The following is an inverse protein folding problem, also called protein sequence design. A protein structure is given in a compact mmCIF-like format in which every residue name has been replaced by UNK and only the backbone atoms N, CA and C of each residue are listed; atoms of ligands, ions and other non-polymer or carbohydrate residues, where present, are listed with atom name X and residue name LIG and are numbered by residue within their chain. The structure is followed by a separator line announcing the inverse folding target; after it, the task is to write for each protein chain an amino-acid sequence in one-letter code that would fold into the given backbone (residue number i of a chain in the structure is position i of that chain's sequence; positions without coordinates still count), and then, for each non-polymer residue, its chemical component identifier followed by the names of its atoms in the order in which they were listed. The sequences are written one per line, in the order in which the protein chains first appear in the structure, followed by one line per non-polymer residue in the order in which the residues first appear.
data_IF_851333815563
#
_entry.id   IF_851333815563
#
_cell.length_a   1.000
_cell.length_b   1.000
_cell.length_c   1.000
_cell.angle_alpha   90.00
_cell.angle_beta   90.00
_cell.angle_gamma   90.00
#
_symmetry.space_group_name_H-M   'P 1'
#
loop_
_entity.id
_entity.type
_entity.pdbx_description
1 polymer ?
#
# COMPACT_ATOMS: atom_id res chain seq x y z
N UNK A 1 -16.69 3.62 -10.05
CA UNK A 1 -16.23 4.21 -9.09
C UNK A 1 -17.16 4.11 -7.79
N UNK A 2 -17.28 3.88 -6.76
CA UNK A 2 -18.20 4.37 -5.45
C UNK A 2 -18.56 5.89 -5.82
N UNK A 3 -19.99 6.75 -5.54
CA UNK A 3 -20.55 7.34 -5.55
C UNK A 3 -19.43 8.55 -4.52
N UNK A 4 -19.01 10.01 -5.09
CA UNK A 4 -18.19 10.80 -4.72
C UNK A 4 -18.47 11.03 -3.15
N UNK A 5 -19.59 10.92 -3.06
CA UNK A 5 -20.39 11.55 -2.15
C UNK A 5 -19.65 10.64 -0.63
N UNK A 6 -19.73 9.66 -0.82
CA UNK A 6 -18.96 7.95 -0.32
C UNK A 6 -17.70 8.96 0.27
N UNK A 7 -16.86 9.05 -0.46
CA UNK A 7 -15.57 8.80 -0.47
C UNK A 7 -15.48 10.64 0.47
N UNK A 8 -16.02 11.08 -0.16
CA UNK A 8 -16.16 12.75 0.77
C UNK A 8 -16.43 12.65 2.49
N UNK A 9 -17.42 12.12 2.67
CA UNK A 9 -18.10 11.62 3.72
C UNK A 9 -17.43 10.84 4.77
N UNK A 10 -16.79 9.59 4.41
CA UNK A 10 -15.47 8.57 5.12
C UNK A 10 -14.29 9.44 5.21
N UNK A 11 -13.54 9.88 4.12
CA UNK A 11 -12.74 10.83 4.22
C UNK A 11 -12.70 12.21 5.15
N UNK A 12 -13.63 12.39 5.03
CA UNK A 12 -13.94 13.54 6.21
C UNK A 12 -14.02 13.16 7.47
N UNK A 13 -14.36 12.03 8.05
CA UNK A 13 -14.54 11.42 8.77
C UNK A 13 -13.57 10.63 9.68
N UNK A 14 -12.51 10.53 8.79
CA UNK A 14 -11.31 9.81 8.87
C UNK A 14 -10.27 11.31 9.67
N UNK A 15 -10.35 12.24 8.54
CA UNK A 15 -9.50 13.21 8.88
C UNK A 15 -9.91 14.41 10.55
N UNK A 16 -11.40 14.06 10.53
CA UNK A 16 -12.16 14.58 11.83
C UNK A 16 -11.60 13.79 13.00
N UNK A 17 -11.38 12.32 12.61
CA UNK A 17 -10.69 11.43 13.94
C UNK A 17 -9.23 11.65 14.15
N UNK A 18 -8.41 12.09 12.67
CA UNK A 18 -6.99 12.16 13.09
C UNK A 18 -6.68 13.89 13.53
N UNK A 19 -7.16 14.72 13.32
CA UNK A 19 -6.97 15.95 13.94
C UNK A 19 -7.44 15.70 15.17
N UNK A 20 -8.63 15.37 15.80
CA UNK A 20 -8.58 15.19 17.18
C UNK A 20 -8.26 14.39 17.80
N UNK A 21 -7.24 13.74 17.64
CA UNK A 21 -6.64 12.68 18.43
C UNK A 21 -4.99 13.22 18.04
N UNK A 22 -4.37 13.85 16.90
CA UNK A 22 -3.54 14.37 16.99
C UNK A 22 -2.28 13.37 16.09
N UNK A 23 -3.22 13.00 14.90
CA UNK A 23 -2.69 11.65 14.43
C UNK A 23 -2.88 10.23 14.58
N UNK A 24 -3.76 9.92 14.81
CA UNK A 24 -3.92 9.02 15.57
C UNK A 24 -3.85 8.38 16.87
N UNK A 25 -3.03 9.65 17.18
CA UNK A 25 -2.42 9.22 18.86
C UNK A 25 -3.35 8.82 20.06
N UNK A 26 -3.45 7.24 20.75
CA UNK A 26 -3.99 6.28 21.41
C UNK A 26 -4.20 7.70 22.82
N UNK A 27 -5.95 7.57 23.04
CA UNK A 27 -6.51 8.41 24.16
C UNK A 27 -7.12 6.91 24.93
N UNK A 28 -6.60 6.40 26.35
CA UNK A 28 -7.74 5.64 27.13
C UNK A 28 -9.28 6.49 26.88
N UNK A 29 -9.67 6.61 26.28
CA UNK A 29 -10.71 7.41 26.44
C UNK A 29 -11.95 6.26 25.94
N UNK A 30 -13.46 6.49 26.00
CA UNK A 30 -14.82 5.94 25.64
C UNK A 30 -14.44 6.80 24.27
N UNK A 31 -14.17 8.07 24.34
CA UNK A 31 -14.54 9.05 23.46
C UNK A 31 -13.71 8.87 22.59
N UNK A 32 -12.38 8.33 22.40
CA UNK A 32 -11.17 7.78 21.65
C UNK A 32 -11.98 6.99 20.72
N UNK A 33 -12.17 5.67 21.35
CA UNK A 33 -12.63 4.25 20.80
C UNK A 33 -14.45 4.72 20.04
N UNK A 34 -15.17 5.37 20.39
CA UNK A 34 -16.08 6.21 19.44
C UNK A 34 -15.86 6.45 18.11
N UNK A 35 -15.12 7.61 18.16
CA UNK A 35 -14.40 8.57 17.23
C UNK A 35 -14.03 7.33 16.24
N UNK A 36 -13.11 6.31 16.61
CA UNK A 36 -11.88 5.62 16.11
C UNK A 36 -13.02 4.69 15.21
N UNK A 37 -14.50 4.56 15.84
CA UNK A 37 -15.99 3.40 15.04
C UNK A 37 -16.48 4.38 14.25
N UNK A 38 -16.68 5.56 14.46
CA UNK A 38 -17.41 6.63 13.73
C UNK A 38 -17.40 6.74 11.82
N UNK A 39 -15.93 6.38 11.44
CA UNK A 39 -16.06 6.02 10.05
C UNK A 39 -16.58 5.24 9.24
N UNK A 40 -16.26 4.24 10.20
CA UNK A 40 -16.53 2.68 9.71
C UNK A 40 -18.32 2.39 9.76
N UNK A 41 -18.71 2.77 10.96
CA UNK A 41 -20.44 2.70 11.22
C UNK A 41 -21.10 3.94 10.04
N UNK A 42 -20.47 4.97 9.65
CA UNK A 42 -20.90 5.63 8.21
C UNK A 42 -20.77 5.17 7.33
N UNK A 43 -20.06 4.40 6.74
CA UNK A 43 -20.16 3.41 5.50
C UNK A 43 -20.52 2.51 5.88
N UNK A 44 -20.89 1.25 6.92
CA UNK A 44 -22.24 1.40 7.04
C UNK A 44 -23.74 1.30 7.12
N UNK A 45 -23.55 2.63 7.36
CA UNK A 45 -24.61 3.44 7.07
C UNK A 45 -25.44 3.80 5.99
N UNK A 46 -23.86 4.47 5.10
CA UNK A 46 -24.30 4.52 3.67
C UNK A 46 -24.57 3.23 2.91
N UNK A 47 -24.02 2.23 3.25
CA UNK A 47 -24.22 0.85 2.30
C UNK A 47 -25.96 0.63 2.71
N UNK A 48 -26.13 0.74 4.13
CA UNK A 48 -27.90 0.21 4.40
C UNK A 48 -28.90 1.07 3.79
N UNK A 49 -28.79 2.38 3.44
CA UNK A 49 -29.31 3.48 3.01
C UNK A 49 -29.29 3.33 1.75
N UNK A 50 -28.32 2.34 0.92
CA UNK A 50 -28.48 2.17 -0.42
C UNK A 50 -27.83 3.51 -1.36
N UNK A 51 -26.78 4.11 -0.94
CA UNK A 51 -25.79 5.03 -1.58
C UNK A 51 -24.65 3.68 -1.80
N UNK A 52 -24.81 2.75 -1.99
CA UNK A 52 -23.92 1.40 -3.13
C UNK A 52 -25.01 0.79 -3.87
N UNK A 53 -24.69 0.52 -5.14
CA UNK A 53 -25.14 -0.50 -5.84
C UNK A 53 -25.13 -1.97 -5.30
N UNK A 54 -24.94 -2.53 -3.83
CA UNK A 54 -24.66 -3.41 -3.83
C UNK A 54 -25.32 -4.20 -3.86
N UNK A 55 -25.26 -5.91 -3.92
CA UNK A 55 -26.61 -6.54 -4.28
C UNK A 55 -27.11 -7.01 -2.74
N UNK A 56 -28.65 -6.98 -2.94
CA UNK A 56 -29.16 -7.71 -1.35
C UNK A 56 -28.79 -8.79 -0.91
N UNK A 57 -28.59 -9.82 -1.76
CA UNK A 57 -27.72 -10.66 -1.04
C UNK A 57 -26.54 -10.92 -0.25
N UNK A 58 -26.00 -9.85 -0.94
CA UNK A 58 -24.37 -9.25 0.10
C UNK A 58 -24.36 -8.59 0.86
N UNK A 59 -25.63 -7.54 0.65
CA UNK A 59 -25.78 -6.19 1.47
C UNK A 59 -25.39 -6.47 2.94
N UNK A 60 -26.38 -7.29 3.76
CA UNK A 60 -25.98 -7.68 4.68
C UNK A 60 -25.09 -8.04 5.86
N UNK A 61 -24.53 -9.16 5.01
CA UNK A 61 -23.58 -10.07 5.01
C UNK A 61 -22.18 -8.67 5.34
N UNK A 62 -22.18 -8.32 3.87
CA UNK A 62 -20.95 -6.96 4.07
C UNK A 62 -21.48 -5.77 5.44
N UNK A 63 -22.51 -5.71 5.77
CA UNK A 63 -22.53 -4.53 6.86
C UNK A 63 -22.34 -5.27 7.91
N UNK A 64 -22.63 -6.63 8.43
CA UNK A 64 -22.04 -7.13 9.62
C UNK A 64 -20.47 -7.36 9.62
N UNK A 65 -20.05 -7.98 8.03
CA UNK A 65 -18.41 -7.75 8.18
C UNK A 65 -17.88 -6.27 8.94
N UNK A 66 -18.36 -5.56 8.13
CA UNK A 66 -17.81 -3.70 8.55
C UNK A 66 -17.97 -3.64 10.24
N UNK A 67 -19.24 -4.05 10.52
CA UNK A 67 -19.84 -3.77 11.99
C UNK A 67 -18.67 -4.59 13.02
N UNK A 68 -18.33 -5.51 12.93
CA UNK A 68 -17.66 -6.93 13.48
C UNK A 68 -16.19 -6.13 13.42
N UNK A 69 -15.99 -5.53 12.42
CA UNK A 69 -14.71 -4.96 12.30
C UNK A 69 -14.63 -3.75 13.19
N UNK A 70 -15.62 -2.71 13.27
CA UNK A 70 -15.77 -1.96 14.45
C UNK A 70 -15.56 -1.95 15.60
N UNK A 71 -16.46 -3.39 16.02
CA UNK A 71 -16.51 -3.77 17.25
C UNK A 71 -15.20 -4.26 17.54
N UNK A 72 -14.65 -5.24 17.05
CA UNK A 72 -12.90 -5.57 17.49
C UNK A 72 -11.79 -4.23 17.75
N UNK A 73 -12.41 -3.31 16.67
CA UNK A 73 -11.28 -2.43 17.11
C UNK A 73 -11.64 -1.29 18.19
N UNK A 74 -12.84 -1.51 18.67
CA UNK A 74 -13.46 -0.73 19.96
C UNK A 74 -13.21 -1.41 21.40
N UNK A 75 -13.42 -2.75 21.46
CA UNK A 75 -12.79 -4.00 21.85
C UNK A 75 -11.64 -3.63 22.03
N UNK A 76 -10.50 -3.74 21.64
CA UNK A 76 -9.49 -3.13 21.62
C UNK A 76 -8.94 -2.05 22.06
N UNK A 77 -9.49 -1.01 21.59
CA UNK A 77 -8.69 0.23 22.78
C UNK A 77 -9.70 0.33 23.93
N UNK A 78 -10.58 -0.24 24.01
CA UNK A 78 -11.54 -0.36 25.29
C UNK A 78 -11.28 -0.84 26.64
N UNK A 79 -10.39 -1.99 26.52
CA UNK A 79 -9.89 -3.04 27.11
C UNK A 79 -8.50 -3.04 27.42
N UNK A 80 -8.18 -1.96 26.20
CA UNK A 80 -6.23 -1.43 26.13
C UNK A 80 -5.08 -1.83 27.41
N UNK A 81 -5.57 -1.54 28.89
CA UNK A 81 -5.12 -2.18 29.87
C UNK A 81 -4.96 -3.38 30.49
N UNK A 82 -5.97 -4.70 29.55
CA UNK A 82 -6.32 -5.69 29.96
C UNK A 82 -4.78 -6.71 28.62
N UNK A 83 -4.19 -7.72 29.42
CA UNK A 83 -3.43 -8.39 28.48
C UNK A 83 -4.30 -9.14 27.42
N UNK A 84 -5.50 -9.14 27.74
CA UNK A 84 -6.04 -10.01 26.38
C UNK A 84 -7.02 -8.98 26.08
N UNK A 85 -6.71 -7.82 25.91
CA UNK A 85 -7.71 -6.84 24.83
C UNK A 85 -7.58 -7.57 23.82
N UNK A 86 -6.27 -7.57 22.83
CA UNK A 86 -6.06 -8.20 21.74
C UNK A 86 -6.87 -9.45 20.83
N UNK A 87 -7.63 -10.29 22.06
CA UNK A 87 -8.04 -11.60 22.22
C UNK A 87 -9.40 -11.18 21.72
N UNK A 88 -10.08 -9.94 22.88
CA UNK A 88 -11.14 -10.03 21.91
C UNK A 88 -11.97 -9.16 21.09
N UNK A 89 -11.00 -8.31 20.47
CA UNK A 89 -10.61 -8.12 19.60
C UNK A 89 -10.49 -8.80 18.07
N UNK A 90 -9.81 -9.97 17.97
CA UNK A 90 -9.16 -10.94 17.55
C UNK A 90 -10.87 -11.72 17.00
N UNK A 91 -11.53 -11.85 17.97
CA UNK A 91 -12.79 -12.94 17.48
C UNK A 91 -13.95 -12.05 16.58
N UNK A 92 -14.05 -11.01 16.95
CA UNK A 92 -15.10 -10.20 16.16
C UNK A 92 -14.68 -9.75 14.71
N UNK A 93 -13.15 -9.02 15.03
CA UNK A 93 -12.48 -9.36 13.21
C UNK A 93 -12.51 -10.55 13.13
N UNK A 94 -12.55 -11.82 13.22
CA UNK A 94 -12.01 -13.45 12.97
C UNK A 94 -13.84 -13.86 12.04
N UNK A 95 -15.15 -13.13 12.84
CA UNK A 95 -16.07 -13.33 12.65
C UNK A 95 -16.48 -12.15 11.26
N UNK A 96 -15.67 -11.37 11.24
CA UNK A 96 -16.10 -9.90 9.86
C UNK A 96 -15.53 -10.68 8.74
N UNK A 97 -14.05 -10.96 8.69
CA UNK A 97 -13.13 -11.85 7.97
C UNK A 97 -14.20 -12.83 7.43
N UNK A 98 -14.76 -13.72 8.33
CA UNK A 98 -15.33 -14.75 7.82
C UNK A 98 -16.46 -14.56 6.88
N UNK A 99 -17.10 -13.40 7.41
CA UNK A 99 -18.24 -12.96 6.20
C UNK A 99 -17.40 -12.30 4.81
N UNK A 100 -16.03 -11.68 4.91
CA UNK A 100 -15.35 -11.39 3.82
C UNK A 100 -15.37 -13.24 2.66
N UNK A 101 -14.76 -13.54 3.72
CA UNK A 101 -14.32 -15.21 3.26
C UNK A 101 -15.55 -15.73 2.62
N UNK A 102 -16.97 -15.74 3.38
CA UNK A 102 -18.55 -16.38 2.61
C UNK A 102 -18.58 -15.72 1.63
N UNK A 103 -17.92 -14.49 1.41
CA UNK A 103 -18.32 -13.42 -0.15
C UNK A 103 -17.36 -13.82 -1.04
N UNK A 104 -16.12 -13.28 -1.10
CA UNK A 104 -15.80 -13.47 -2.43
C UNK A 104 -14.90 -14.93 -2.40
N UNK A 105 -14.82 -15.31 -1.66
CA UNK A 105 -13.84 -16.66 -1.53
C UNK A 105 -15.13 -18.07 -2.88
N UNK A 106 -16.33 -18.03 -2.88
CA UNK A 106 -16.96 -19.08 -3.90
C UNK A 106 -16.67 -18.02 -5.30
N UNK A 107 -16.43 -16.96 -5.58
CA UNK A 107 -16.24 -16.50 -6.69
C UNK A 107 -14.55 -16.60 -7.04
N UNK A 108 -13.92 -17.21 -6.75
CA UNK A 108 -12.69 -17.60 -6.64
C UNK A 108 -12.33 -18.82 -8.19
N UNK A 109 -11.92 -18.63 -9.24
CA UNK A 109 -11.91 -19.71 -10.12
C UNK A 109 -10.75 -20.15 -9.91
N UNK A 110 -9.72 -20.12 -9.88
CA UNK A 110 -8.67 -21.28 -9.59
C UNK A 110 -7.65 -20.42 -8.16
N UNK A 111 -7.11 -21.29 -7.35
CA UNK A 111 -6.19 -20.54 -6.69
C UNK A 111 -4.60 -20.38 -7.01
N UNK A 112 -3.95 -18.99 -7.18
CA UNK A 112 -2.42 -19.10 -7.56
C UNK A 112 -1.82 -20.07 -6.47
N UNK A 113 -0.71 -20.62 -7.08
CA UNK A 113 -0.03 -21.68 -6.63
C UNK A 113 0.85 -21.35 -5.74
N UNK A 114 1.62 -20.51 -6.76
CA UNK A 114 2.98 -19.66 -5.84
C UNK A 114 2.13 -18.70 -5.09
N UNK A 115 1.22 -17.99 -4.61
CA UNK A 115 0.96 -17.56 -3.71
C UNK A 115 0.37 -18.30 -2.87
N UNK A 116 -0.33 -19.81 -2.51
CA UNK A 116 -0.33 -20.83 -1.85
C UNK A 116 0.50 -21.27 -1.23
N UNK A 117 1.57 -21.53 -2.01
CA UNK A 117 2.81 -22.05 -0.89
C UNK A 117 3.37 -20.74 -0.57
N UNK A 118 3.40 -19.79 -0.85
CA UNK A 118 3.97 -19.08 0.01
C UNK A 118 3.07 -18.35 1.55
N UNK A 119 1.82 -18.69 1.41
CA UNK A 119 0.84 -18.27 2.31
C UNK A 119 0.88 -19.15 3.32
N UNK A 120 1.22 -20.78 2.80
CA UNK A 120 1.12 -21.70 3.98
C UNK A 120 2.21 -21.34 4.41
N UNK A 121 3.47 -21.32 4.03
CA UNK A 121 4.49 -21.42 4.37
C UNK A 121 4.70 -20.40 5.59
N UNK A 122 4.64 -18.93 5.28
CA UNK A 122 4.18 -18.19 6.36
C UNK A 122 2.95 -18.02 7.63
N UNK A 123 2.05 -18.72 7.30
CA UNK A 123 0.93 -19.00 8.05
C UNK A 123 1.48 -20.65 9.27
N UNK A 124 1.92 -21.08 8.39
CA UNK A 124 2.90 -22.24 9.52
C UNK A 124 3.83 -21.65 10.27
N UNK A 125 5.07 -21.21 9.63
CA UNK A 125 5.98 -20.40 10.78
C UNK A 125 5.17 -19.93 11.58
N UNK A 126 3.74 -18.62 11.44
CA UNK A 126 3.57 -17.82 12.59
C UNK A 126 2.81 -19.22 13.33
N UNK A 127 2.04 -19.70 12.94
CA UNK A 127 1.57 -20.95 14.29
C UNK A 127 2.68 -21.18 14.69
N UNK A 128 3.08 -22.28 14.40
CA UNK A 128 4.81 -23.11 15.10
C UNK A 128 5.47 -22.17 15.42
N UNK A 129 5.98 -21.38 15.25
CA UNK A 129 7.50 -20.55 15.71
C UNK A 129 6.94 -19.32 16.73
N UNK A 130 5.54 -18.70 16.79
CA UNK A 130 5.48 -17.48 17.38
C UNK A 130 4.07 -17.90 18.50
N UNK A 131 2.90 -18.81 18.08
CA UNK A 131 1.99 -19.06 18.70
C UNK A 131 2.02 -20.19 19.34
N UNK A 132 2.37 -21.77 19.04
CA UNK A 132 2.69 -22.75 19.63
C UNK A 132 3.56 -22.86 20.81
N UNK A 133 4.59 -22.07 20.82
CA UNK A 133 5.42 -22.05 22.22
C UNK A 133 4.92 -21.66 23.66
N UNK A 134 3.75 -20.45 23.39
CA UNK A 134 2.71 -20.06 23.84
C UNK A 134 1.71 -21.13 24.91
N UNK A 135 1.52 -22.32 24.01
CA UNK A 135 0.18 -22.82 24.22
C UNK A 135 0.14 -23.25 25.73
N UNK A 136 1.73 -24.11 26.31
CA UNK A 136 1.73 -24.51 28.09
C UNK A 136 1.13 -22.99 29.06
N UNK A 137 1.30 -22.18 28.68
CA UNK A 137 1.18 -20.66 29.60
C UNK A 137 -0.29 -20.11 29.07
N UNK A 138 -0.73 -20.22 27.73
CA UNK A 138 -1.84 -19.48 27.49
C UNK A 138 -2.60 -19.97 26.19
N UNK A 139 -3.39 -21.47 26.49
CA UNK A 139 -3.89 -22.30 25.71
C UNK A 139 -4.99 -21.59 24.73
N UNK A 140 -5.62 -21.28 25.74
CA UNK A 140 -6.73 -20.12 24.93
C UNK A 140 -6.65 -19.02 23.98
N UNK A 141 -5.55 -18.19 24.28
CA UNK A 141 -5.19 -17.29 23.73
C UNK A 141 -4.31 -17.20 22.79
N UNK A 142 -3.57 -19.01 22.70
CA UNK A 142 -2.95 -19.01 21.54
C UNK A 142 -4.07 -20.33 20.39
N UNK A 143 -4.96 -20.33 20.73
CA UNK A 143 -6.07 -21.30 20.12
C UNK A 143 -6.87 -20.20 19.11
N UNK A 144 -7.08 -19.28 20.03
CA UNK A 144 -7.84 -17.82 19.10
C UNK A 144 -7.15 -17.65 18.18
N UNK A 145 -5.89 -17.16 18.33
CA UNK A 145 -4.74 -16.32 17.74
C UNK A 145 -4.39 -17.43 16.20
N UNK A 146 -5.00 -19.12 16.86
CA UNK A 146 -4.52 -19.58 15.31
C UNK A 146 -5.42 -20.11 14.69
N UNK A 147 -6.40 -19.74 15.02
CA UNK A 147 -8.00 -19.61 14.23
C UNK A 147 -7.78 -18.81 13.41
N UNK A 148 -7.51 -17.29 13.87
CA UNK A 148 -7.62 -16.30 13.35
C UNK A 148 -6.79 -15.99 12.45
N UNK A 149 -5.69 -16.62 12.57
CA UNK A 149 -3.98 -16.52 11.80
C UNK A 149 -4.69 -17.33 10.34
N UNK A 150 -5.07 -18.65 10.27
CA UNK A 150 -6.09 -19.04 9.36
C UNK A 150 -7.32 -18.62 8.96
N UNK A 151 -8.08 -18.31 9.28
CA UNK A 151 -8.85 -17.17 8.51
C UNK A 151 -8.29 -16.05 7.67
N UNK A 152 -7.32 -15.48 8.27
CA UNK A 152 -6.49 -14.16 7.65
C UNK A 152 -5.84 -15.33 6.55
N UNK A 153 -5.02 -16.00 6.61
CA UNK A 153 -3.95 -16.55 5.43
C UNK A 153 -5.38 -17.18 4.21
N UNK A 154 -6.37 -17.10 4.84
CA UNK A 154 -7.50 -17.58 3.27
C UNK A 154 -7.69 -16.34 2.95
N UNK A 155 -8.21 -14.99 3.66
CA UNK A 155 -8.43 -13.96 2.99
C UNK A 155 -7.40 -13.52 2.13
N UNK A 156 -6.34 -13.38 2.70
CA UNK A 156 -5.51 -13.34 1.44
C UNK A 156 -4.92 -14.16 0.73
N UNK A 157 -5.09 -15.00 0.24
CA UNK A 157 -5.04 -16.44 -0.33
C UNK A 157 -5.88 -15.66 -1.45
N UNK A 158 -7.13 -15.62 -0.96
CA UNK A 158 -8.59 -15.75 -1.94
C UNK A 158 -8.53 -14.32 -2.47
N UNK A 159 -8.39 -13.19 -1.91
CA UNK A 159 -8.19 -12.01 -2.51
C UNK A 159 -6.58 -11.57 -3.19
N UNK A 160 -5.81 -12.32 -2.69
CA UNK A 160 -4.84 -12.18 -3.55
C UNK A 160 -4.77 -13.25 -4.76
N UNK A 161 -5.08 -14.49 -4.71
CA UNK A 161 -5.64 -15.17 -6.23
C UNK A 161 -6.36 -14.69 -7.04
N UNK A 162 -7.25 -13.58 -6.39
CA UNK A 162 -8.62 -12.95 -7.71
C UNK A 162 -7.55 -11.80 -8.24
N UNK A 163 -6.82 -11.37 -7.63
CA UNK A 163 -5.91 -10.10 -7.67
C UNK A 163 -5.36 -10.67 -8.93
N UNK A 164 -3.79 -11.59 -9.33
CA UNK A 164 -3.40 -12.28 -9.75
C UNK A 164 -4.86 -13.23 -11.20
N UNK A 165 -5.55 -13.09 -10.79
CA UNK A 165 -6.73 -13.68 -12.11
C UNK A 165 -7.56 -12.51 -12.49
N UNK A 166 -6.88 -11.28 -12.26
CA UNK A 166 -7.74 -9.95 -12.72
C UNK A 166 -9.19 -10.00 -11.73
N UNK A 167 -8.86 -10.06 -10.52
CA UNK A 167 -10.48 -9.83 -9.82
C UNK A 167 -9.68 -9.12 -8.05
N UNK A 168 -10.48 -8.49 -7.74
CA UNK A 168 -10.13 -7.28 -6.53
C UNK A 168 -9.55 -8.35 -5.17
N UNK A 169 -8.73 -6.99 -5.00
CA UNK A 169 -7.53 -7.76 -4.19
C UNK A 169 -7.86 -7.21 -2.15
N UNK A 170 -6.70 -7.93 -1.51
CA UNK A 170 -7.37 -7.18 0.22
C UNK A 170 -5.37 -7.34 0.84
N UNK A 171 -5.56 -6.24 1.47
CA UNK A 171 -3.81 -5.95 2.21
C UNK A 171 -3.37 -5.91 3.35
N UNK A 172 -2.38 -6.65 3.36
CA UNK A 172 -1.27 -6.69 4.46
C UNK A 172 -1.73 -5.63 6.30
N UNK A 173 -2.66 -5.62 6.26
CA UNK A 173 -2.93 -4.49 7.33
C UNK A 173 -2.46 -5.20 8.55
N UNK A 174 -3.34 -6.78 8.81
CA UNK A 174 -3.29 -7.12 10.39
C UNK A 174 -1.88 -7.79 10.19
N UNK A 175 -1.18 -8.14 9.71
CA UNK A 175 0.10 -8.80 9.98
C UNK A 175 0.93 -7.43 11.21
N UNK A 176 0.66 -6.23 10.72
CA UNK A 176 1.82 -4.95 11.17
C UNK A 176 0.63 -5.27 12.59
N UNK A 177 -0.47 -5.17 12.81
CA UNK A 177 -1.21 -5.15 14.08
C UNK A 177 -0.44 -6.70 15.14
N UNK A 178 -0.76 -7.47 14.84
CA UNK A 178 0.03 -9.04 15.14
C UNK A 178 1.19 -8.79 15.58
N UNK A 179 2.57 -8.13 14.93
CA UNK A 179 3.84 -7.80 15.06
C UNK A 179 3.99 -6.42 16.31
N UNK A 180 3.05 -5.55 16.15
CA UNK A 180 3.22 -4.32 17.11
C UNK A 180 2.98 -4.51 18.27
N UNK A 181 2.22 -5.97 18.48
CA UNK A 181 1.83 -6.27 19.80
C UNK A 181 2.91 -7.20 20.56
N UNK A 182 3.44 -8.16 19.78
CA UNK A 182 4.64 -8.66 19.87
C UNK A 182 6.11 -8.13 20.63
N UNK A 183 5.81 -6.95 20.76
CA UNK A 183 6.92 -5.69 21.08
C UNK A 183 7.68 -5.39 19.83
N UNK A 184 7.08 -5.91 18.72
CA UNK A 184 8.08 -4.33 17.37
C UNK A 184 7.05 -4.06 17.03
N UNK A 185 7.16 -2.86 17.70
CA UNK A 185 6.67 -1.44 17.51
C UNK A 185 6.71 -0.40 16.74
N UNK A 186 6.39 -0.31 15.96
CA UNK A 186 7.24 0.61 14.91
C UNK A 186 6.56 2.34 15.25
N UNK A 187 7.07 3.49 14.92
CA UNK A 187 6.90 4.87 15.72
C UNK A 187 5.68 5.38 14.93
N UNK A 188 4.91 4.47 13.84
CA UNK A 188 3.08 5.14 13.43
C UNK A 188 2.55 3.65 13.42
N UNK A 189 2.95 2.95 14.03
CA UNK A 189 2.14 1.05 13.84
C UNK A 189 0.62 1.74 13.77
N UNK A 190 0.01 2.84 14.34
CA UNK A 190 -1.28 2.32 15.30
C UNK A 190 -1.83 3.34 13.58
N UNK A 191 -1.47 4.28 13.95
CA UNK A 191 -1.73 5.18 12.10
C UNK A 191 -1.74 4.47 10.94
N UNK A 192 -0.73 3.38 10.33
CA UNK A 192 -0.44 2.73 9.32
C UNK A 192 -1.74 1.47 9.51
N UNK A 193 -1.67 0.61 10.51
CA UNK A 193 -3.04 -0.13 11.23
C UNK A 193 -4.17 0.82 10.78
N UNK A 194 -4.63 1.73 10.82
CA UNK A 194 -5.74 2.37 11.11
C UNK A 194 -6.03 2.78 9.62
N UNK A 195 -5.17 3.25 8.79
CA UNK A 195 -5.24 3.88 7.54
C UNK A 195 -5.62 2.35 6.79
N UNK A 196 -4.64 1.46 7.08
CA UNK A 196 -4.80 -0.16 6.25
C UNK A 196 -6.08 -0.58 6.30
N UNK A 197 -6.72 -0.25 7.53
CA UNK A 197 -7.99 -0.86 8.03
C UNK A 197 -9.37 0.11 7.70
N UNK A 198 -9.15 1.21 7.43
CA UNK A 198 -10.52 2.22 7.11
C UNK A 198 -9.86 2.11 5.33
N UNK A 199 -9.20 2.28 4.74
CA UNK A 199 -8.99 1.48 3.55
C UNK A 199 -9.34 0.33 2.87
N UNK A 200 -9.22 -0.80 3.70
CA UNK A 200 -9.51 -1.75 3.12
C UNK A 200 -11.37 -1.91 3.01
N UNK A 201 -11.61 -1.63 4.15
CA UNK A 201 -13.36 -1.04 4.52
C UNK A 201 -13.88 -0.35 2.94
N UNK A 202 -12.91 0.32 2.73
CA UNK A 202 -13.45 1.49 1.45
C UNK A 202 -13.57 0.80 0.22
N UNK A 203 -12.46 -0.45 0.07
CA UNK A 203 -12.05 -1.27 -1.22
C UNK A 203 -13.30 -2.09 -0.99
N UNK A 204 -13.45 -3.09 -0.19
CA UNK A 204 -14.19 -4.15 -0.21
C UNK A 204 -15.86 -3.89 -0.38
N UNK A 205 -15.91 -2.43 -0.34
CA UNK A 205 -17.17 -2.18 -0.39
C UNK A 205 -17.39 -1.95 -1.97
N UNK A 206 -15.98 -0.91 -2.47
CA UNK A 206 -15.77 -0.52 -4.31
C UNK A 206 -16.25 -2.20 -4.71
N UNK A 207 -15.70 -2.94 -4.31
CA UNK A 207 -15.29 -4.21 -5.02
C UNK A 207 -17.20 -4.74 -5.58
N UNK A 208 -17.69 -5.14 -3.96
CA UNK A 208 -19.22 -5.31 -3.64
C UNK A 208 -19.99 -4.18 -4.92
N UNK A 209 -19.88 -2.84 -4.81
CA UNK A 209 -20.54 -2.00 -5.46
C UNK A 209 -20.49 -2.43 -7.19
N UNK A 210 -19.74 -2.75 -7.83
CA UNK A 210 -19.00 -3.43 -8.70
C UNK A 210 -18.83 -4.58 -9.11
N UNK A 211 -20.13 -5.28 -8.27
CA UNK A 211 -19.74 -6.88 -8.33
C UNK A 211 -20.38 -7.31 -9.91
N UNK A 212 -21.10 -6.53 -10.80
CA UNK A 212 -21.13 -6.91 -12.43
C UNK A 212 -19.45 -6.99 -13.31
N UNK A 213 -18.69 -5.88 -12.91
CA UNK A 213 -17.28 -5.72 -13.26
C UNK A 213 -17.02 -6.85 -12.71
N UNK A 214 -16.30 -7.92 -11.51
CA UNK A 214 -15.98 -8.72 -11.30
C UNK A 214 -16.36 -10.40 -11.85
N UNK A 215 -17.53 -10.03 -12.69
CA UNK A 215 -17.69 -10.81 -13.39
C UNK A 215 -16.79 -11.50 -14.79
N UNK A 216 -16.21 -10.62 -15.67
CA UNK A 216 -15.72 -10.47 -16.34
C UNK A 216 -14.32 -10.36 -16.48
N UNK A 217 -13.65 -10.81 -14.94
CA UNK A 217 -12.52 -10.48 -14.36
C UNK A 217 -11.92 -8.84 -15.23
N UNK A 218 -11.86 -7.97 -13.97
CA UNK A 218 -10.55 -7.14 -14.30
C UNK A 218 -9.16 -7.45 -15.08
N UNK A 219 -9.37 -7.42 -16.39
CA UNK A 219 -7.72 -7.80 -17.28
C UNK A 219 -7.68 -6.47 -17.25
N UNK A 220 -7.68 -5.37 -16.54
CA UNK A 220 -7.21 -4.03 -16.79
C UNK A 220 -6.85 -4.14 -15.39
N UNK A 221 -5.54 -3.82 -15.07
CA UNK A 221 -5.22 -3.17 -13.90
C UNK A 221 -6.25 -1.97 -13.25
N UNK A 222 -7.03 -2.22 -12.34
CA UNK A 222 -7.83 -1.24 -12.17
C UNK A 222 -6.99 0.23 -11.86
N UNK A 223 -6.80 1.32 -12.30
CA UNK A 223 -6.33 2.29 -11.99
C UNK A 223 -6.12 2.82 -10.56
N UNK A 224 -6.93 2.31 -10.19
CA UNK A 224 -7.24 3.17 -8.42
C UNK A 224 -6.40 1.95 -7.84
N UNK A 225 -6.57 0.75 -8.04
CA UNK A 225 -5.75 -0.28 -7.43
C UNK A 225 -4.29 0.11 -7.51
N UNK A 226 -3.63 0.51 -8.23
CA UNK A 226 -1.99 0.75 -8.66
C UNK A 226 -1.76 1.76 -7.63
N UNK A 227 -2.58 3.00 -8.29
CA UNK A 227 -2.17 4.39 -7.46
C UNK A 227 -2.66 4.83 -5.77
N UNK A 228 -3.99 4.13 -5.32
CA UNK A 228 -4.25 4.28 -4.33
C UNK A 228 -3.09 4.32 -3.06
N UNK A 229 -2.48 2.94 -3.03
CA UNK A 229 -1.41 2.73 -1.57
C UNK A 229 -0.15 4.28 -1.77
N UNK A 230 0.39 4.29 -2.97
CA UNK A 230 0.90 5.74 -2.98
C UNK A 230 0.51 6.80 -2.57
N UNK A 231 -0.81 7.33 -3.07
CA UNK A 231 -1.56 8.81 -2.52
C UNK A 231 -1.94 8.50 -1.44
N UNK A 232 -2.06 7.08 -0.42
CA UNK A 232 -2.24 7.37 0.99
C UNK A 232 -0.90 7.20 1.48
N UNK A 233 0.13 7.40 0.75
CA UNK A 233 1.58 7.09 1.43
C UNK A 233 1.95 8.93 1.45
N UNK A 234 1.70 9.53 0.56
CA UNK A 234 1.51 10.63 0.49
C UNK A 234 0.79 11.69 1.62
N UNK A 235 -0.44 10.71 1.76
CA UNK A 235 -1.97 11.68 2.78
C UNK A 235 -0.73 11.56 4.29
N UNK A 236 0.08 10.23 4.02
CA UNK A 236 0.54 9.65 5.32
C UNK A 236 2.13 10.72 5.52
N UNK A 237 2.78 10.80 4.72
CA UNK A 237 3.97 11.74 4.85
C UNK A 237 3.46 13.04 5.53
N UNK A 238 2.58 14.01 5.87
CA UNK A 238 2.19 14.77 5.96
C UNK A 238 2.00 15.05 7.79
N UNK A 239 2.00 13.21 8.28
CA UNK A 239 1.68 13.42 9.46
C UNK A 239 2.94 12.45 10.30
N UNK A 240 4.02 13.05 9.20
CA UNK A 240 5.32 12.32 9.85
C UNK A 240 6.57 13.80 10.54
N UNK A 241 7.70 13.09 11.29
CA UNK A 241 8.50 14.12 11.93
C UNK A 241 9.34 14.65 10.96
N UNK A 242 9.36 14.06 9.73
CA UNK A 242 10.37 14.95 8.99
C UNK A 242 10.38 16.08 8.76
N UNK A 243 11.47 17.64 8.78
CA UNK A 243 11.51 18.63 8.26
C UNK A 243 10.51 18.87 6.76
N UNK A 244 10.01 19.96 7.39
CA UNK A 244 8.80 20.45 6.29
C UNK A 244 9.53 20.91 4.88
N UNK A 245 10.10 20.72 4.54
CA UNK A 245 10.70 20.90 2.92
C UNK A 245 11.03 19.94 2.62
N UNK A 246 11.67 18.56 3.13
CA UNK A 246 11.75 16.99 3.32
C UNK A 246 10.35 16.72 2.55
N UNK A 247 9.25 16.65 3.87
CA UNK A 247 7.95 16.70 3.99
C UNK A 247 7.34 16.89 3.22
N UNK A 248 7.29 18.00 2.90
CA UNK A 248 6.27 18.48 1.72
C UNK A 248 6.79 18.12 0.30
N UNK A 249 8.14 18.09 0.15
CA UNK A 249 8.46 17.47 -1.38
C UNK A 249 7.82 15.97 -1.30
N UNK A 250 8.62 15.10 -0.05
CA UNK A 250 8.20 13.72 -0.84
C UNK A 250 6.64 13.40 -0.46
N UNK A 251 5.73 14.15 0.10
CA UNK A 251 4.57 13.73 -0.13
C UNK A 251 3.28 14.26 -1.88
N UNK A 252 4.16 15.49 -1.97
CA UNK A 252 4.35 16.31 -3.32
C UNK A 252 4.72 14.93 -4.57
N UNK A 253 5.76 14.53 -4.46
CA UNK A 253 6.11 13.33 -5.24
C UNK A 253 5.12 12.31 -4.95
N UNK A 254 4.89 11.63 -3.58
CA UNK A 254 3.88 10.79 -3.90
C UNK A 254 2.69 10.71 -4.79
N UNK A 255 1.95 11.84 -4.00
CA UNK A 255 0.54 12.24 -4.95
C UNK A 255 0.88 12.63 -6.47
N UNK A 256 1.87 12.91 -6.80
CA UNK A 256 2.11 13.29 -8.33
C UNK A 256 2.32 11.75 -8.57
N UNK A 257 3.06 10.88 -8.10
CA UNK A 257 3.88 9.25 -8.66
C UNK A 257 1.92 8.67 -8.86
N UNK A 258 1.32 8.33 -7.76
CA UNK A 258 -0.30 8.15 -7.88
C UNK A 258 -0.99 8.58 -9.20
N UNK A 259 -0.91 9.74 -8.83
CA UNK A 259 -2.02 10.29 -9.94
C UNK A 259 -1.35 10.08 -11.40
N UNK A 260 0.03 9.89 -12.14
CA UNK A 260 0.60 10.01 -12.83
C UNK A 260 0.49 8.19 -13.06
N UNK A 261 0.38 7.10 -12.39
CA UNK A 261 0.05 5.74 -12.14
C UNK A 261 -1.49 5.85 -13.09
N UNK A 262 -2.32 6.42 -11.69
CA UNK A 262 -3.54 6.30 -12.23
C UNK A 262 -3.84 6.66 -13.64
N UNK A 263 -3.26 7.55 -14.04
CA UNK A 263 -3.50 8.05 -15.47
C UNK A 263 -2.84 7.28 -16.57
N UNK A 264 -1.77 7.06 -16.26
CA UNK A 264 -1.49 6.22 -17.71
C UNK A 264 -2.10 5.24 -17.52
N UNK A 265 -2.67 4.54 -17.09
CA UNK A 265 -3.72 3.18 -16.99
C UNK A 265 -5.16 3.79 -17.41
N UNK A 266 -5.70 4.67 -16.97
CA UNK A 266 -7.29 5.87 -17.55
C UNK A 266 -7.45 6.03 -18.72
N UNK A 267 -5.92 7.14 -18.88
CA UNK A 267 -6.07 8.23 -19.96
C UNK A 267 -4.98 7.53 -20.76
N UNK A 268 -5.23 6.54 -21.60
CA UNK A 268 -3.38 6.01 -21.76
C UNK A 268 -3.13 7.03 -22.98
N UNK A 269 -4.33 7.66 -24.17
CA UNK A 269 -3.98 8.70 -24.96
C UNK A 269 -3.51 9.98 -24.63
N UNK A 270 -2.83 10.00 -23.67
CA UNK A 270 -2.37 11.93 -22.81
C UNK A 270 -1.02 10.98 -22.27
N UNK A 271 -0.04 10.24 -23.39
CA UNK A 271 1.51 9.76 -22.35
C UNK A 271 2.03 10.85 -22.27
N UNK A 272 1.89 11.71 -23.30
CA UNK A 272 3.02 12.75 -22.46
C UNK A 272 3.04 13.76 -21.31
N UNK A 273 1.23 13.72 -21.39
CA UNK A 273 0.95 14.35 -19.82
C UNK A 273 1.35 13.55 -18.69
N UNK A 274 1.06 12.15 -18.96
CA UNK A 274 1.24 11.23 -18.20
C UNK A 274 2.55 10.88 -17.62
N UNK A 275 3.63 10.85 -18.58
CA UNK A 275 5.22 10.67 -18.48
C UNK A 275 5.63 12.09 -17.63
N UNK A 276 4.75 13.56 -17.60
CA UNK A 276 4.93 14.32 -17.58
C UNK A 276 4.85 14.37 -16.34
N UNK A 277 4.12 14.00 -15.45
CA UNK A 277 3.68 13.33 -13.99
C UNK A 277 4.29 12.85 -13.20
N UNK A 278 4.82 11.54 -14.13
CA UNK A 278 6.23 10.38 -13.58
C UNK A 278 7.44 11.49 -13.28
N UNK A 279 7.93 11.99 -14.29
CA UNK A 279 9.12 13.10 -14.28
C UNK A 279 9.46 13.73 -13.29
N UNK A 280 7.45 14.75 -13.23
CA UNK A 280 7.50 15.54 -12.10
C UNK A 280 8.05 15.16 -10.96
N UNK A 281 7.31 14.17 -10.20
CA UNK A 281 7.71 13.00 -8.77
C UNK A 281 9.23 12.97 -8.91
N UNK A 282 9.52 12.32 -9.92
CA UNK A 282 11.19 11.89 -9.77
C UNK A 282 12.04 13.72 -9.04
N UNK A 283 11.49 14.21 -9.85
CA UNK A 283 12.39 15.70 -9.37
C UNK A 283 12.20 15.98 -8.01
N UNK A 284 10.83 15.82 -7.52
CA UNK A 284 10.21 16.35 -6.45
C UNK A 284 11.01 15.68 -5.62
N UNK A 285 10.92 14.09 -5.56
CA UNK A 285 11.73 13.11 -4.91
C UNK A 285 12.83 13.18 -4.38
N UNK A 286 14.06 13.62 -5.69
CA UNK A 286 15.50 13.64 -5.55
C UNK A 286 15.62 15.32 -4.66
N UNK A 287 14.72 16.08 -5.22
CA UNK A 287 15.07 17.26 -4.26
C UNK A 287 14.68 17.01 -2.99
N UNK A 288 14.09 15.80 -2.35
CA UNK A 288 14.03 16.08 -1.27
C UNK A 288 14.68 15.61 -0.05
N UNK A 289 15.83 14.80 -0.62
CA UNK A 289 17.11 13.79 -0.58
C UNK A 289 18.41 14.76 -0.44
N UNK A 290 18.55 15.41 -2.16
CA UNK A 290 19.83 15.93 -2.43
C UNK A 290 20.59 16.62 -1.76
N UNK A 291 20.40 17.59 -0.72
CA UNK A 291 20.95 17.93 0.75
C UNK A 291 21.92 16.93 1.25
N UNK A 292 21.57 15.96 1.98
CA UNK A 292 22.02 14.60 2.20
C UNK A 292 23.55 14.38 1.39
N UNK A 293 23.93 14.40 0.06
CA UNK A 293 24.77 14.52 -0.64
C UNK A 293 25.68 14.80 0.21
N UNK A 294 27.20 14.36 0.65
CA UNK A 294 28.59 14.52 1.07
C UNK A 294 29.32 14.65 -0.26
N UNK A 295 29.37 13.16 -0.41
CA UNK A 295 30.53 13.39 -1.63
C UNK A 295 29.81 11.92 -2.88
N UNK A 296 29.15 12.49 -4.04
CA UNK A 296 29.62 11.09 -4.71
C UNK A 296 30.17 10.32 -5.51
N UNK A 297 30.04 9.08 -5.33
CA UNK A 297 30.56 7.27 -5.38
C UNK A 297 30.44 7.62 -6.83
N UNK A 298 31.60 7.96 -7.75
CA UNK A 298 31.80 7.72 -9.06
C UNK A 298 31.11 6.50 -9.48
N UNK A 299 31.70 5.32 -8.92
CA UNK A 299 31.73 4.17 -9.39
C UNK A 299 30.10 3.62 -9.95
N UNK A 300 29.69 3.84 -8.86
CA UNK A 300 27.72 4.10 -8.66
C UNK A 300 26.96 4.74 -10.28
N UNK A 301 27.69 5.64 -10.02
CA UNK A 301 27.20 7.21 -10.72
C UNK A 301 27.35 6.39 -12.51
N UNK A 302 28.57 6.30 -12.97
CA UNK A 302 28.97 5.69 -14.25
C UNK A 302 28.17 4.43 -14.25
N UNK A 303 28.26 3.29 -13.61
CA UNK A 303 27.37 2.67 -13.87
C UNK A 303 25.78 2.53 -14.28
N UNK A 304 25.22 3.78 -13.14
CA UNK A 304 23.58 4.03 -13.41
C UNK A 304 23.49 4.38 -14.60
N UNK A 305 24.42 5.47 -15.14
CA UNK A 305 24.24 6.57 -16.23
C UNK A 305 24.55 5.56 -17.33
N UNK A 306 25.45 4.92 -17.25
CA UNK A 306 25.43 3.53 -18.40
C UNK A 306 24.52 2.77 -18.58
N UNK A 307 23.89 2.25 -17.68
CA UNK A 307 22.57 1.67 -17.60
C UNK A 307 21.17 2.45 -18.14
N UNK A 308 20.88 3.60 -17.53
CA UNK A 308 20.10 4.59 -18.16
C UNK A 308 20.43 4.87 -19.79
N UNK A 309 21.50 4.88 -20.24
CA UNK A 309 21.84 5.20 -22.06
C UNK A 309 21.96 4.25 -22.50
N UNK A 310 22.24 2.89 -22.03
CA UNK A 310 21.73 1.49 -22.48
C UNK A 310 20.42 1.20 -22.88
N UNK A 311 19.32 1.43 -21.81
CA UNK A 311 18.38 1.42 -21.66
C UNK A 311 17.27 2.27 -22.97
N UNK A 312 17.52 3.44 -22.54
CA UNK A 312 16.79 4.73 -23.81
C UNK A 312 17.75 3.87 -25.06
N UNK A 313 18.72 4.04 -25.16
CA UNK A 313 19.48 3.29 -27.15
C UNK A 313 18.42 2.42 -27.47
N UNK A 314 17.98 0.94 -26.61
CA UNK A 314 17.64 -0.45 -26.89
C UNK A 314 16.01 -0.08 -26.87
N UNK A 315 15.33 0.51 -26.02
CA UNK A 315 13.86 0.96 -25.45
C UNK A 315 13.09 1.86 -26.55
N UNK A 316 14.09 3.10 -26.82
CA UNK A 316 13.42 4.22 -27.43
C UNK A 316 13.90 5.24 -28.79
N UNK A 317 15.40 4.61 -28.62
CA UNK A 317 15.84 5.01 -29.84
C UNK A 317 15.19 5.23 -31.55
N UNK A 318 14.56 4.48 -31.66
CA UNK A 318 13.35 4.00 -33.02
C UNK A 318 12.16 4.63 -32.96
N UNK A 319 11.52 4.78 -31.92
CA UNK A 319 10.75 5.95 -31.39
C UNK A 319 11.24 7.40 -32.11
N UNK A 320 12.53 7.64 -31.27
CA UNK A 320 12.35 9.14 -31.08
C UNK A 320 12.32 10.05 -32.52
N UNK A 321 11.80 9.48 -33.67
CA UNK A 321 11.25 10.17 -34.98
C UNK A 321 10.09 9.90 -35.01
N UNK A 322 9.53 9.41 -34.51
CA UNK A 322 7.74 8.97 -34.47
C UNK A 322 7.33 10.17 -33.06
N UNK A 323 7.92 10.07 -31.96
CA UNK A 323 7.47 10.40 -30.54
C UNK A 323 8.10 11.10 -30.12
N UNK A 324 8.96 11.98 -30.15
CA UNK A 324 9.93 13.09 -30.42
C UNK A 324 10.11 13.64 -28.47
N UNK A 325 8.73 14.29 -28.40
CA UNK A 325 8.23 14.86 -27.09
C UNK A 325 8.33 13.85 -25.97
N UNK A 326 7.78 13.00 -26.17
CA UNK A 326 7.08 11.67 -25.15
C UNK A 326 8.69 11.09 -24.94
N UNK A 327 9.68 10.74 -26.19
CA UNK A 327 11.01 9.84 -25.89
C UNK A 327 12.03 10.90 -24.86
N UNK A 328 11.42 11.89 -25.52
CA UNK A 328 12.59 13.51 -24.37
C UNK A 328 12.20 12.70 -22.77
N UNK A 329 10.82 13.15 -22.60
CA UNK A 329 10.00 13.24 -21.03
C UNK A 329 10.75 12.07 -20.41
N UNK A 330 10.39 10.61 -21.16
CA UNK A 330 10.70 9.50 -20.96
C UNK A 330 12.36 9.11 -20.36
N UNK A 331 13.18 9.46 -21.07
CA UNK A 331 14.92 9.51 -21.47
C UNK A 331 14.84 10.64 -19.96
N UNK A 332 14.44 11.81 -19.82
CA UNK A 332 14.66 12.46 -19.02
C UNK A 332 14.45 11.68 -17.22
N UNK A 333 13.48 10.90 -17.23
CA UNK A 333 12.54 10.50 -16.22
C UNK A 333 13.34 9.34 -15.90
N UNK A 334 14.23 8.47 -16.91
CA UNK A 334 15.35 7.36 -16.84
C UNK A 334 16.02 8.00 -15.90
N UNK A 335 16.89 8.85 -16.79
CA UNK A 335 18.06 9.88 -15.94
C UNK A 335 18.29 9.97 -14.61
N UNK A 336 16.85 10.97 -14.42
CA UNK A 336 16.46 11.47 -13.05
C UNK A 336 16.33 10.74 -12.56
N UNK A 337 16.15 9.17 -12.21
CA UNK A 337 15.78 7.66 -12.02
C UNK A 337 17.23 7.08 -11.00
N UNK A 338 18.07 6.91 -12.22
CA UNK A 338 19.37 6.60 -12.15
C UNK A 338 20.16 7.78 -11.57
N UNK A 339 20.15 8.84 -11.17
CA UNK A 339 20.66 9.83 -10.46
C UNK A 339 20.50 9.69 -8.97
N UNK A 340 18.97 10.02 -8.56
CA UNK A 340 18.35 9.42 -7.37
C UNK A 340 19.31 7.99 -6.95
N UNK A 341 18.54 7.00 -7.92
CA UNK A 341 19.71 5.79 -6.93
C UNK A 341 21.40 5.80 -6.87
N UNK A 342 22.10 6.71 -7.92
CA UNK A 342 23.67 7.04 -7.50
C UNK A 342 23.18 7.56 -6.15
N UNK A 343 22.99 8.54 -6.06
CA UNK A 343 23.19 9.81 -4.78
C UNK A 343 22.74 9.09 -3.76
N UNK A 344 22.02 8.19 -3.39
CA UNK A 344 21.59 7.33 -2.47
C UNK A 344 22.59 6.15 -1.82
N UNK A 345 22.69 5.33 -3.19
CA UNK A 345 24.05 5.25 -3.12
C UNK A 345 25.45 5.61 -2.41
N UNK A 346 25.22 6.98 -3.06
CA UNK A 346 26.65 7.79 -2.34
C UNK A 346 26.71 7.91 -0.96
N UNK A 347 25.22 8.61 -0.69
CA UNK A 347 24.70 8.83 0.72
C UNK A 347 25.25 7.61 2.02
N UNK A 348 24.92 6.48 1.21
CA UNK A 348 25.03 5.15 1.71
C UNK A 348 26.33 4.68 2.06
N UNK A 349 27.39 5.20 0.76
CA UNK A 349 28.59 4.79 1.28
C UNK A 349 29.67 5.67 1.81
N UNK A 350 29.54 7.23 1.23
CA UNK A 350 30.57 8.30 2.21
C UNK A 350 29.72 9.02 2.60
N UNK A 351 28.46 8.36 3.38
CA UNK A 351 27.87 9.07 4.50
C UNK A 351 27.02 10.21 4.01
N UNK A 352 26.49 10.94 4.88
CA UNK A 352 25.26 11.90 4.52
C UNK A 352 25.84 13.57 5.40
N UNK A 353 25.35 14.77 5.30
CA UNK A 353 26.09 15.73 5.53
C UNK A 353 24.85 15.81 7.19
N UNK A 354 23.85 15.47 6.67
CA UNK A 354 22.75 15.25 7.94
C UNK A 354 22.85 14.19 8.45
N UNK A 355 21.48 13.99 9.24
CA UNK A 355 21.33 13.13 10.42
C UNK A 355 20.99 11.18 9.70
N UNK A 356 21.17 11.44 8.35
CA UNK A 356 20.81 10.21 7.58
C UNK A 356 21.51 9.20 8.19
N UNK A 357 20.90 8.34 8.42
CA UNK A 357 21.32 7.15 9.44
C UNK A 357 21.89 5.97 7.90
N UNK A 358 22.98 5.65 7.99
CA UNK A 358 23.56 4.61 6.80
C UNK A 358 22.50 3.75 6.69
N UNK A 359 21.22 3.32 7.68
CA UNK A 359 20.29 2.20 7.39
C UNK A 359 19.49 3.18 6.80
N UNK A 360 18.72 4.16 6.92
CA UNK A 360 17.74 4.64 6.22
C UNK A 360 18.10 4.78 4.61
N UNK A 361 19.62 5.15 4.32
CA UNK A 361 20.24 5.36 3.24
C UNK A 361 20.46 4.73 2.29
N UNK A 362 20.34 3.11 2.99
CA UNK A 362 20.31 1.88 2.32
C UNK A 362 19.43 1.70 2.06
N UNK A 363 17.65 1.80 2.84
CA UNK A 363 16.61 1.24 2.38
C UNK A 363 16.39 2.45 1.23
N UNK A 364 16.51 3.40 1.40
CA UNK A 364 16.33 4.54 0.55
C UNK A 364 16.80 3.95 -0.94
N UNK A 365 18.22 3.31 -1.26
CA UNK A 365 18.86 2.42 -2.00
C UNK A 365 18.21 1.69 -2.40
N UNK A 366 17.44 0.71 -2.11
CA UNK A 366 16.64 -0.80 -2.14
C UNK A 366 15.27 0.25 -3.04
N UNK A 367 14.69 0.67 -2.07
CA UNK A 367 13.30 1.10 -2.58
C UNK A 367 13.61 1.59 -4.48
N UNK A 368 14.73 2.77 -4.68
CA UNK A 368 14.98 3.27 -5.80
C UNK A 368 15.61 2.35 -7.09
N UNK A 369 16.04 1.01 -6.61
CA UNK A 369 16.44 -0.07 -7.22
C UNK A 369 15.24 -0.87 -7.64
N UNK A 370 14.14 -1.24 -6.98
CA UNK A 370 13.15 -1.75 -6.97
C UNK A 370 12.64 -1.01 -8.08
N UNK A 371 11.69 0.35 -7.62
CA UNK A 371 11.26 1.75 -8.22
C UNK A 371 12.15 1.36 -9.95
N UNK A 372 13.63 1.56 -10.47
CA UNK A 372 13.67 1.30 -11.78
C UNK A 372 13.60 0.08 -12.30
N UNK A 373 13.71 -1.04 -11.62
CA UNK A 373 13.03 -2.26 -12.14
C UNK A 373 11.66 -2.56 -12.85
N UNK A 374 10.92 -1.85 -11.62
CA UNK A 374 9.45 -1.56 -12.27
C UNK A 374 9.52 -0.58 -13.33
N UNK A 375 9.78 0.81 -13.20
CA UNK A 375 9.73 1.51 -14.18
C UNK A 375 10.16 0.96 -15.43
N UNK A 376 11.45 0.32 -15.39
CA UNK A 376 12.08 -0.32 -16.68
C UNK A 376 10.78 -0.62 -17.45
N UNK A 377 10.83 -1.82 -16.42
CA UNK A 377 9.54 -2.93 -17.41
C UNK A 377 7.93 -2.22 -17.50
N UNK A 378 7.79 -1.07 -17.02
CA UNK A 378 6.42 -0.56 -17.46
C UNK A 378 6.95 0.28 -18.37
N UNK A 379 7.63 0.74 -18.99
CA UNK A 379 8.26 1.31 -20.16
C UNK A 379 8.75 0.34 -21.41
N UNK A 380 8.59 -1.12 -20.98
CA UNK A 380 9.81 -1.94 -22.13
C UNK A 380 8.02 -2.57 -22.33
N UNK A 381 6.86 -2.81 -21.50
CA UNK A 381 5.85 -3.42 -21.86
C UNK A 381 5.07 -2.44 -22.89
N UNK A 382 4.69 -1.17 -22.46
CA UNK A 382 3.69 0.02 -23.29
C UNK A 382 4.24 0.05 -24.90
N UNK A 383 5.67 -0.35 -24.57
CA UNK A 383 6.26 -0.04 -26.18
C UNK A 383 6.50 -1.48 -27.26
N UNK A 384 6.52 -2.44 -26.23
CA UNK A 384 6.74 -4.25 -26.42
C UNK A 384 5.67 -4.68 -27.09
N UNK A 385 4.48 -4.08 -27.39
CA UNK A 385 3.57 -4.72 -27.97
C UNK A 385 2.40 -5.41 -27.60
N UNK A 386 2.76 -6.16 -25.77
CA UNK A 386 2.21 -6.41 -25.06
C UNK A 386 1.41 -5.55 -24.40
N UNK A 387 -0.36 -5.07 -24.73
CA UNK A 387 -0.89 -4.43 -23.43
C UNK A 387 -1.03 -4.79 -22.36
N UNK A 388 -0.39 -4.78 -21.28
CA UNK A 388 -0.66 -5.70 -19.96
C UNK A 388 0.44 -7.05 -19.82
N UNK A 389 1.09 -7.23 -19.92
CA UNK A 389 1.99 -8.50 -19.37
C UNK A 389 1.69 -8.60 -18.11
N UNK A 390 1.59 -10.12 -17.27
CA UNK A 390 1.51 -10.91 -16.24
C UNK A 390 2.69 -10.48 -15.96
N UNK A 391 4.00 -9.87 -16.31
CA UNK A 391 4.84 -9.56 -15.54
C UNK A 391 4.74 -8.26 -14.68
N UNK A 392 4.02 -7.43 -15.61
CA UNK A 392 3.85 -5.54 -14.99
C UNK A 392 2.75 -6.32 -13.67
N UNK A 393 1.68 -7.02 -13.47
CA UNK A 393 1.06 -7.25 -12.81
C UNK A 393 1.63 -7.57 -11.47
N UNK A 394 2.87 -8.33 -11.58
CA UNK A 394 3.74 -9.17 -10.62
C UNK A 394 4.52 -7.53 -9.91
N UNK A 395 5.10 -6.80 -10.91
CA UNK A 395 6.02 -5.81 -10.60
C UNK A 395 5.61 -4.89 -10.21
N UNK A 396 4.12 -4.44 -9.88
CA UNK A 396 2.96 -3.46 -9.09
C UNK A 396 3.55 -3.82 -7.63
N UNK A 397 4.14 -4.84 -7.38
CA UNK A 397 4.32 -5.11 -5.66
C UNK A 397 6.11 -4.43 -5.98
N UNK A 398 6.76 -4.32 -6.56
CA UNK A 398 8.45 -3.60 -6.86
C UNK A 398 7.94 -2.47 -6.58
N UNK A 399 6.77 -2.03 -7.15
CA UNK A 399 6.11 -0.33 -7.31
C UNK A 399 6.02 0.06 -5.84
N UNK A 400 4.72 -0.44 -4.85
CA UNK A 400 4.15 -0.56 -3.54
C UNK A 400 5.13 -0.67 -2.83
N UNK A 401 6.24 -1.27 -2.88
CA UNK A 401 7.23 -1.71 -1.70
C UNK A 401 8.60 -1.13 -2.11
N UNK A 402 8.22 -0.12 -3.09
CA UNK A 402 9.34 0.69 -3.64
C UNK A 402 9.18 2.04 -2.31
N UNK A 403 7.50 2.50 -2.98
CA UNK A 403 7.56 3.54 -2.64
C UNK A 403 7.17 4.02 -0.75
N UNK A 404 6.97 2.11 -0.30
CA UNK A 404 6.81 2.10 0.96
C UNK A 404 8.42 2.34 2.25
N UNK A 405 9.62 1.93 1.14
CA UNK A 405 10.71 1.98 1.56
C UNK A 405 11.14 3.11 1.45
N UNK A 406 10.95 4.10 0.36
CA UNK A 406 10.99 5.81 -0.08
C UNK A 406 10.30 6.37 1.30
N UNK A 407 9.10 6.43 1.91
CA UNK A 407 8.87 6.91 3.19
C UNK A 407 9.30 6.99 4.47
N UNK A 408 9.68 5.25 4.49
CA UNK A 408 10.37 4.92 5.84
C UNK A 408 11.62 5.41 5.90
N UNK A 409 12.56 5.50 4.57
CA UNK A 409 13.89 6.35 4.15
C UNK A 409 13.64 7.70 4.70
N UNK A 410 12.91 8.78 4.19
CA UNK A 410 12.73 10.09 4.38
C UNK A 410 12.81 10.35 6.17
N UNK A 411 11.19 9.77 6.26
CA UNK A 411 11.19 9.78 7.92
C UNK A 411 12.33 9.62 8.49
N UNK A 412 13.33 8.53 8.32
CA UNK A 412 14.80 8.14 8.79
C UNK A 412 15.61 9.17 9.08
N UNK A 413 15.74 10.05 7.89
CA UNK A 413 16.75 10.90 7.32
C UNK A 413 16.94 12.41 8.18
N UNK A 414 15.31 12.25 8.09
CA UNK A 414 15.08 13.69 8.75
C UNK A 414 13.94 13.67 9.84
#
# INVERSE_FOLDING_TARGET
MLPLSIFIIYCTLIGYFAITTNGFAYEPTLIYCVKKCLPIIALAGMILTGMTEIKKKYKNIHIWGILFGALGDFLISYFQNDVHAIVYGAIPFGIGHYFYLKTFFPKLKHLNIGLSFLTFLITFGVINIILLPNFENEPITTIIFGIYALILSLCFLGSGSQYFEGDLQHPASDFCLLLANKGHRYTFSESFILITYYGAQLFITGALHHEDILKDGFKVDSPIISSLPVIVLSFLTFFTFMEWKAKFLTALSFFITGWGLYSWYEFPNYMETNSSYLLLSKLLYLFSFFTCLKRLWPPIFIFMFTYSAIFIYLCFFDLFLTLPILIIILSTSMIILATEVSIAASIWKCGSRQMDTKYSAFIRLIGLLLLAIFESSLYMDKFGGNYFSSLITYLNVFYHISHLLLFISNERSF
#
